data_IF_905539078139
#
_entry.id   IF_905539078139
#
_cell.length_a   1.000
_cell.length_b   1.000
_cell.length_c   1.000
_cell.angle_alpha   90.00
_cell.angle_beta   90.00
_cell.angle_gamma   90.00
#
_symmetry.space_group_name_H-M   'P 1'
#
loop_
_entity.id
_entity.type
_entity.pdbx_description
1 polymer ?
#
# COMPACT_ATOMS: atom_id res chain seq x y z
N UNK A 1 1.29 5.58 -27.88
CA UNK A 1 1.55 6.90 -27.83
C UNK A 1 2.69 7.18 -26.55
N UNK A 2 2.21 6.51 -25.72
CA UNK A 2 3.68 7.03 -24.05
C UNK A 2 4.23 6.15 -24.13
N UNK A 3 4.74 5.12 -25.05
CA UNK A 3 5.90 3.95 -24.81
C UNK A 3 7.18 3.82 -24.16
N UNK A 4 7.57 4.94 -24.47
CA UNK A 4 9.05 5.52 -23.89
C UNK A 4 9.40 6.83 -23.13
N UNK A 5 8.02 7.34 -22.49
CA UNK A 5 7.43 8.21 -21.49
C UNK A 5 8.16 8.17 -20.21
N UNK A 6 8.57 8.98 -19.81
CA UNK A 6 9.55 8.69 -18.13
C UNK A 6 8.16 8.53 -17.32
N UNK A 7 8.13 7.96 -16.11
CA UNK A 7 7.11 7.15 -15.10
C UNK A 7 6.89 8.70 -14.63
N UNK A 8 7.64 9.49 -14.33
CA UNK A 8 7.07 11.27 -13.78
C UNK A 8 6.38 11.78 -14.50
N UNK A 9 6.72 11.87 -15.48
CA UNK A 9 6.10 12.17 -17.04
C UNK A 9 3.96 11.82 -17.35
N UNK A 10 4.51 10.32 -17.08
CA UNK A 10 3.24 9.93 -16.98
C UNK A 10 2.00 9.89 -15.97
N UNK A 11 2.40 9.86 -14.52
CA UNK A 11 1.98 10.54 -13.44
C UNK A 11 1.79 11.88 -13.80
N UNK A 12 2.08 12.97 -13.81
CA UNK A 12 1.87 14.72 -14.58
C UNK A 12 0.79 14.72 -15.62
N UNK A 13 1.04 13.58 -16.36
CA UNK A 13 -0.40 13.50 -17.51
C UNK A 13 -2.11 12.67 -16.98
N UNK A 14 -1.33 11.76 -16.14
CA UNK A 14 -2.83 11.17 -15.11
C UNK A 14 -3.29 12.32 -14.47
N UNK A 15 -2.50 13.21 -13.69
CA UNK A 15 -3.15 13.88 -12.76
C UNK A 15 -3.72 15.16 -14.01
N UNK A 16 -3.53 15.19 -14.66
CA UNK A 16 -4.49 15.85 -15.56
C UNK A 16 -5.73 15.46 -16.25
N UNK A 17 -5.73 14.45 -15.75
CA UNK A 17 -6.84 13.56 -16.80
C UNK A 17 -6.79 12.91 -17.78
N UNK A 18 -5.92 12.52 -18.71
CA UNK A 18 -5.12 12.40 -19.71
C UNK A 18 -5.51 10.62 -19.71
N UNK A 19 -6.52 9.98 -20.48
CA UNK A 19 -6.98 8.88 -19.85
C UNK A 19 -5.41 7.54 -21.02
N UNK A 20 -5.03 7.98 -22.09
CA UNK A 20 -4.16 7.29 -22.56
C UNK A 20 -2.74 7.21 -21.71
N UNK A 21 -2.39 8.20 -21.06
CA UNK A 21 -1.23 8.19 -20.00
C UNK A 21 -1.93 7.26 -18.92
N UNK A 22 -3.06 6.80 -18.59
CA UNK A 22 -3.81 6.57 -17.63
C UNK A 22 -3.50 4.85 -18.06
N UNK A 23 -3.96 5.22 -19.36
CA UNK A 23 -4.04 3.52 -19.85
C UNK A 23 -1.92 3.18 -19.97
N UNK A 24 -1.71 4.24 -20.15
CA UNK A 24 -0.16 3.31 -20.44
C UNK A 24 1.16 2.92 -19.00
N UNK A 25 -0.18 3.56 -18.30
CA UNK A 25 0.52 3.72 -16.48
C UNK A 25 -0.31 2.36 -16.17
N UNK A 26 -1.27 1.53 -16.41
CA UNK A 26 -1.94 0.65 -16.32
C UNK A 26 -1.33 -0.48 -16.77
N UNK A 27 -0.81 -0.54 -18.41
CA UNK A 27 -0.15 -1.22 -19.29
C UNK A 27 1.20 -1.95 -18.18
N UNK A 28 1.99 -0.94 -18.11
CA UNK A 28 3.26 -0.73 -17.18
C UNK A 28 3.28 -1.41 -16.27
N UNK A 29 1.97 -1.31 -15.16
CA UNK A 29 1.96 -1.94 -13.72
C UNK A 29 1.01 -2.87 -13.65
N UNK A 30 0.53 -3.47 -14.96
CA UNK A 30 -0.14 -5.10 -14.89
C UNK A 30 0.27 -5.81 -14.73
N UNK A 31 1.67 -5.97 -15.21
CA UNK A 31 2.56 -7.58 -14.43
C UNK A 31 2.62 -7.03 -12.95
N UNK A 32 2.45 -6.30 -12.27
CA UNK A 32 2.91 -5.56 -10.37
C UNK A 32 1.34 -6.13 -10.04
N UNK A 33 0.66 -5.89 -10.57
CA UNK A 33 -1.02 -5.77 -10.11
C UNK A 33 -1.48 -7.29 -9.78
N UNK A 34 -0.76 -8.20 -10.59
CA UNK A 34 -1.29 -9.70 -10.75
C UNK A 34 -0.22 -9.83 -9.95
N UNK A 35 0.65 -9.80 -9.74
CA UNK A 35 1.82 -10.25 -8.91
C UNK A 35 1.31 -9.98 -7.54
N UNK A 36 0.60 -9.03 -7.00
CA UNK A 36 0.09 -8.54 -6.04
C UNK A 36 -1.11 -9.69 -5.37
N UNK A 37 -2.03 -9.32 -6.56
CA UNK A 37 -3.29 -10.47 -6.82
C UNK A 37 -2.96 -12.08 -6.47
N UNK A 38 -1.96 -12.41 -7.24
CA UNK A 38 -1.64 -14.09 -7.04
C UNK A 38 -1.47 -14.23 -5.79
N UNK A 39 -1.16 -13.76 -4.78
CA UNK A 39 -0.80 -14.05 -3.02
C UNK A 39 -1.97 -13.77 -2.39
N UNK A 40 -3.40 -14.00 -2.82
CA UNK A 40 -4.62 -13.76 -2.28
C UNK A 40 -5.78 -14.64 -3.00
N UNK A 41 -5.05 -15.90 -2.91
CA UNK A 41 -5.70 -17.29 -3.75
C UNK A 41 -6.28 -17.53 -3.00
N UNK A 42 -7.69 -18.15 -3.20
CA UNK A 42 -8.80 -18.72 -2.39
C UNK A 42 -9.50 -17.02 -1.98
N UNK A 43 -9.16 -16.26 -1.64
CA UNK A 43 -10.34 -15.13 -1.67
C UNK A 43 -11.92 -15.15 -2.01
N UNK A 44 -12.80 -14.78 -1.72
CA UNK A 44 -13.94 -14.87 -2.48
C UNK A 44 -14.41 -13.68 -3.49
N UNK A 45 -13.20 -13.10 -4.23
CA UNK A 45 -13.16 -12.10 -5.31
C UNK A 45 -12.59 -12.91 -6.39
N UNK A 46 -13.19 -12.80 -7.44
CA UNK A 46 -12.62 -13.47 -9.29
C UNK A 46 -11.03 -12.44 -8.73
N UNK A 47 -10.36 -13.02 -10.03
CA UNK A 47 -9.25 -12.19 -10.71
C UNK A 47 -9.59 -10.94 -11.32
N UNK A 48 -10.51 -10.83 -11.88
CA UNK A 48 -10.62 -9.35 -12.41
C UNK A 48 -11.34 -8.54 -12.04
N UNK A 49 -12.26 -8.77 -10.75
CA UNK A 49 -12.50 -7.68 -9.73
C UNK A 49 -11.20 -7.20 -8.77
N UNK A 50 -10.52 -7.89 -8.44
CA UNK A 50 -9.08 -7.99 -7.75
C UNK A 50 -8.33 -6.96 -8.81
N UNK A 51 -8.36 -7.14 -10.18
CA UNK A 51 -7.83 -6.15 -11.16
C UNK A 51 -7.88 -5.07 -11.07
N UNK A 52 -9.27 -5.07 -11.00
CA UNK A 52 -10.11 -3.47 -11.30
C UNK A 52 -9.83 -2.58 -10.00
N UNK A 53 -10.34 -3.62 -9.05
CA UNK A 53 -10.00 -2.28 -7.67
C UNK A 53 -8.31 -2.32 -7.57
N UNK A 54 -7.40 -2.95 -8.17
CA UNK A 54 -5.36 -2.90 -8.17
C UNK A 54 -5.51 -1.51 -9.09
N UNK A 55 -6.20 -1.15 -9.81
CA UNK A 55 -6.63 -0.01 -10.93
C UNK A 55 -7.05 1.18 -10.31
N UNK A 56 -7.70 1.20 -9.31
CA UNK A 56 -8.78 2.00 -8.85
C UNK A 56 -7.18 2.38 -7.49
N UNK A 57 -6.57 1.49 -6.98
CA UNK A 57 -5.58 1.92 -6.45
C UNK A 57 -4.66 2.50 -7.02
N UNK A 58 -4.05 1.88 -8.02
CA UNK A 58 -2.92 3.05 -9.54
C UNK A 58 -3.50 3.94 -9.57
N UNK A 59 -4.47 4.05 -9.95
CA UNK A 59 -4.82 5.83 -10.26
C UNK A 59 -4.56 6.92 -9.03
N UNK A 60 -5.27 5.78 -7.76
CA UNK A 60 -5.31 7.44 -6.25
C UNK A 60 -3.43 7.38 -6.24
N UNK A 61 -2.85 5.94 -6.27
CA UNK A 61 -1.21 5.85 -6.14
C UNK A 61 -0.69 7.01 -7.20
N UNK A 62 -1.05 7.58 -8.52
CA UNK A 62 -0.47 8.31 -9.15
C UNK A 62 -1.15 9.71 -9.36
N UNK A 63 -2.19 9.38 -8.12
CA UNK A 63 -2.57 11.31 -7.85
C UNK A 63 -1.51 12.01 -6.80
N UNK A 64 -1.56 10.96 -6.00
CA UNK A 64 -0.94 10.63 -4.52
C UNK A 64 0.84 10.88 -4.53
N UNK A 65 0.84 10.66 -4.82
CA UNK A 65 2.75 10.18 -5.17
C UNK A 65 3.71 11.40 -5.30
N UNK A 66 4.81 11.36 -4.49
CA UNK A 66 5.21 12.29 -4.37
C UNK A 66 6.71 12.67 -5.01
N UNK A 67 7.04 13.21 -6.35
CA UNK A 67 7.52 13.12 -7.63
C UNK A 67 9.02 13.26 -7.12
N UNK A 68 9.39 14.55 -6.01
CA UNK A 68 10.52 14.80 -5.63
C UNK A 68 10.78 14.01 -3.99
N UNK A 69 10.22 12.82 -3.89
CA UNK A 69 10.35 11.65 -2.80
C UNK A 69 11.99 10.75 -3.09
N UNK A 70 13.27 11.36 -2.59
CA UNK A 70 14.00 10.35 -2.25
C UNK A 70 13.86 9.28 -1.64
N UNK A 71 14.46 7.99 -2.22
CA UNK A 71 14.74 7.11 -2.01
C UNK A 71 12.88 5.81 -1.71
N UNK A 72 11.88 6.09 -2.53
CA UNK A 72 10.63 5.48 -2.58
C UNK A 72 10.25 5.82 -4.25
N UNK A 73 10.45 4.86 -5.07
CA UNK A 73 9.63 4.96 -6.80
C UNK A 73 8.46 4.91 -6.62
N UNK A 74 7.83 5.82 -7.80
CA UNK A 74 6.37 5.01 -7.70
C UNK A 74 5.90 3.83 -8.00
N UNK A 75 6.24 2.77 -8.31
CA UNK A 75 6.38 1.35 -8.67
C UNK A 75 6.18 0.79 -7.12
N UNK A 76 7.29 0.95 -6.24
CA UNK A 76 6.71 0.48 -4.73
C UNK A 76 6.04 1.08 -4.18
N UNK A 77 5.55 2.17 -3.79
CA UNK A 77 4.31 2.70 -3.82
C UNK A 77 3.27 2.58 -4.21
N UNK A 78 2.89 2.40 -5.89
CA UNK A 78 1.73 2.30 -6.26
C UNK A 78 1.43 0.52 -5.70
N UNK A 79 2.31 -0.46 -5.73
CA UNK A 79 2.06 -1.74 -4.73
C UNK A 79 1.85 -2.08 -3.92
N UNK A 80 2.26 -0.76 -2.33
CA UNK A 80 1.30 -1.13 -1.52
C UNK A 80 0.38 -0.76 -1.35
N UNK A 81 -0.25 0.80 -2.55
CA UNK A 81 -1.57 1.07 -2.50
C UNK A 81 -2.69 0.00 -3.02
N UNK A 82 -2.20 -0.94 -4.10
CA UNK A 82 -2.42 -2.30 -4.76
C UNK A 82 -3.08 -2.91 -3.74
N UNK A 83 -2.27 -3.44 -2.86
CA UNK A 83 -2.00 -4.12 -1.84
C UNK A 83 -2.80 -3.34 -0.69
N UNK A 84 -2.94 -2.79 0.13
CA UNK A 84 -3.19 -2.53 1.02
C UNK A 84 -5.09 -2.55 0.60
N UNK A 85 -5.45 -1.73 -0.88
CA UNK A 85 -6.97 -2.01 -1.20
C UNK A 85 -7.54 -2.92 -1.39
N UNK A 86 -6.57 -4.22 -2.02
CA UNK A 86 -7.33 -5.57 -1.58
C UNK A 86 -7.75 -6.24 -0.71
N UNK A 87 -6.46 -5.43 0.25
CA UNK A 87 -6.93 -6.47 1.74
C UNK A 87 -7.97 -5.57 2.56
N UNK A 88 -8.19 -4.62 2.26
CA UNK A 88 -9.66 -3.39 2.56
C UNK A 88 -10.89 -4.03 2.11
N UNK A 89 -11.03 -4.67 0.84
CA UNK A 89 -11.77 -4.80 0.32
C UNK A 89 -12.18 -6.69 0.58
N UNK A 90 -11.38 -7.14 1.15
CA UNK A 90 -11.14 -8.54 1.85
C UNK A 90 -11.66 -8.32 3.45
N UNK A 91 -11.04 -7.58 3.92
CA UNK A 91 -11.31 -6.95 5.30
C UNK A 91 -13.79 -6.91 5.78
N UNK A 92 -13.46 -6.28 4.51
CA UNK A 92 -15.02 -5.80 4.54
C UNK A 92 -16.32 -6.90 4.16
N UNK A 93 -15.26 -7.52 2.95
CA UNK A 93 -16.11 -9.45 3.02
C UNK A 93 -16.45 -9.95 4.06
N UNK A 94 -15.64 -10.14 5.71
CA UNK A 94 -15.77 -10.38 6.01
C UNK A 94 -16.43 -10.44 7.44
N UNK A 95 -16.36 -8.58 7.41
CA UNK A 95 -17.22 -7.71 8.16
C UNK A 95 -18.94 -8.46 7.86
N UNK A 96 -19.22 -8.09 6.41
CA UNK A 96 -20.47 -8.58 6.14
C UNK A 96 -21.18 -9.74 6.18
N UNK A 97 -19.86 -11.00 5.98
CA UNK A 97 -20.38 -12.11 6.22
C UNK A 97 -20.67 -12.59 7.50
N UNK A 98 -20.39 -11.91 8.80
CA UNK A 98 -20.12 -12.20 10.16
C UNK A 98 -21.73 -10.92 10.66
N UNK A 99 -22.29 -10.61 9.96
CA UNK A 99 -23.42 -9.90 10.08
C UNK A 99 -24.33 -10.48 9.84
N UNK A 100 -24.48 -11.73 8.78
CA UNK A 100 -25.41 -12.56 8.12
C UNK A 100 -26.17 -13.59 9.65
N UNK A 101 -25.51 -13.91 10.74
CA UNK A 101 -25.63 -14.57 11.59
C UNK A 101 -25.69 -14.38 12.68
N UNK A 102 -25.70 -13.08 12.93
CA UNK A 102 -25.66 -12.59 14.43
C UNK A 102 -27.00 -11.42 14.54
N UNK A 103 -27.63 -11.67 15.22
CA UNK A 103 -28.65 -10.82 15.83
C UNK A 103 -28.50 -9.32 16.04
N UNK A 104 -29.03 -8.43 15.76
CA UNK A 104 -29.07 -7.27 15.88
C UNK A 104 -28.88 -6.70 17.32
N UNK A 105 -27.91 -6.38 17.70
CA UNK A 105 -27.61 -5.88 19.06
C UNK A 105 -26.14 -5.12 18.94
N UNK A 106 -25.71 -4.05 18.52
CA UNK A 106 -24.76 -3.32 18.79
C UNK A 106 -23.30 -3.45 18.62
N UNK A 107 -23.05 -3.40 17.43
CA UNK A 107 -21.58 -2.92 17.01
C UNK A 107 -22.02 -2.25 15.85
N UNK A 108 -21.93 -0.80 15.96
CA UNK A 108 -22.06 0.26 15.01
C UNK A 108 -20.77 0.38 14.91
N UNK A 109 -19.73 -0.36 13.51
CA UNK A 109 -18.54 0.15 12.70
C UNK A 109 -19.26 0.82 11.69
N UNK A 110 -19.59 2.21 12.49
CA UNK A 110 -19.82 2.72 11.47
C UNK A 110 -18.35 3.91 11.07
N UNK A 111 -17.77 3.11 10.75
CA UNK A 111 -16.33 3.82 9.79
C UNK A 111 -16.72 4.32 8.94
N UNK A 112 -17.12 5.35 8.61
CA UNK A 112 -17.40 6.39 7.06
C UNK A 112 -16.33 6.35 5.85
N UNK A 113 -16.98 6.37 4.87
CA UNK A 113 -16.30 6.57 3.74
C UNK A 113 -15.44 7.88 3.84
N UNK A 114 -15.18 9.23 4.66
CA UNK A 114 -14.64 9.98 5.12
C UNK A 114 -13.54 9.50 5.90
N UNK A 115 -14.00 8.78 6.87
CA UNK A 115 -13.07 8.23 8.20
C UNK A 115 -11.54 7.16 7.65
N UNK A 116 -11.93 6.37 6.73
CA UNK A 116 -11.06 5.72 5.50
C UNK A 116 -10.49 6.60 4.53
N UNK A 117 -10.56 7.69 4.11
CA UNK A 117 -10.07 8.78 3.72
C UNK A 117 -9.12 9.54 4.48
N UNK A 118 -9.31 9.52 5.46
CA UNK A 118 -8.90 10.22 6.91
C UNK A 118 -7.53 8.79 6.80
N UNK A 119 -7.70 8.06 7.06
CA UNK A 119 -6.80 6.73 7.52
C UNK A 119 -5.38 6.55 6.12
N UNK A 120 -6.06 7.20 5.06
CA UNK A 120 -4.85 6.35 3.85
C UNK A 120 -4.41 7.93 4.10
N UNK A 121 -4.61 8.87 3.91
CA UNK A 121 -3.75 10.63 3.83
C UNK A 121 -2.75 10.40 5.77
N UNK A 122 -3.85 9.61 6.51
CA UNK A 122 -2.74 9.57 7.19
C UNK A 122 -1.49 8.35 7.40
N UNK A 123 -1.69 6.93 6.36
CA UNK A 123 -0.63 6.72 5.92
C UNK A 123 0.58 7.19 4.88
N UNK A 124 -0.11 7.95 4.07
CA UNK A 124 0.65 8.89 3.34
C UNK A 124 1.66 9.79 4.09
N UNK A 125 0.78 10.38 5.00
CA UNK A 125 1.88 11.05 5.86
C UNK A 125 2.36 10.49 7.14
N UNK A 126 2.19 9.54 7.46
CA UNK A 126 3.22 8.12 7.64
C UNK A 126 3.90 8.33 7.35
N UNK A 127 4.14 7.55 5.76
CA UNK A 127 5.37 7.56 5.25
C UNK A 127 6.45 8.79 4.82
N UNK A 128 6.07 9.97 4.74
CA UNK A 128 6.96 10.82 5.22
C UNK A 128 7.43 10.69 6.10
N UNK A 129 6.45 10.85 7.00
CA UNK A 129 7.17 11.43 8.51
C UNK A 129 8.43 10.31 8.71
N UNK A 130 8.10 8.92 8.57
CA UNK A 130 8.58 8.06 8.62
C UNK A 130 10.28 8.29 8.04
N UNK A 131 10.14 8.39 6.67
CA UNK A 131 11.39 9.04 6.16
C UNK A 131 12.37 9.91 6.60
N UNK A 132 11.99 11.26 7.71
CA UNK A 132 12.50 12.05 8.53
C UNK A 132 13.18 11.25 9.82
N UNK A 133 12.19 10.45 10.38
CA UNK A 133 12.75 10.06 11.56
C UNK A 133 13.47 8.60 11.56
N UNK A 134 13.34 7.92 10.12
CA UNK A 134 14.14 6.80 10.16
C UNK A 134 15.33 6.80 9.12
N UNK A 135 16.73 5.80 9.56
CA UNK A 135 17.88 6.39 8.95
C UNK A 135 16.87 4.93 7.67
N UNK A 136 18.02 4.92 6.49
CA UNK A 136 17.67 4.92 5.70
C UNK A 136 17.80 3.08 5.36
N UNK A 137 18.28 2.50 6.14
CA UNK A 137 18.34 0.79 6.70
C UNK A 137 16.85 0.70 6.63
N UNK A 138 16.51 1.58 8.33
CA UNK A 138 15.20 1.54 8.74
C UNK A 138 13.59 1.35 7.98
N UNK A 139 14.20 2.52 7.05
CA UNK A 139 12.63 3.20 6.07
C UNK A 139 12.98 1.91 5.24
N UNK A 140 13.72 1.57 4.67
CA UNK A 140 14.04 0.27 3.67
C UNK A 140 13.20 -0.88 4.19
N UNK A 141 13.37 -1.72 5.12
CA UNK A 141 13.10 -2.52 6.17
C UNK A 141 11.27 -2.45 6.70
N UNK A 142 11.45 -1.01 6.72
CA UNK A 142 9.84 -0.51 6.91
C UNK A 142 8.61 -0.62 5.98
N UNK A 143 9.24 -0.38 4.46
CA UNK A 143 8.94 -0.43 3.19
C UNK A 143 8.27 -2.11 2.84
N UNK A 144 9.46 -2.84 3.10
CA UNK A 144 9.40 -4.28 2.56
C UNK A 144 8.61 -4.84 3.24
N UNK A 145 8.57 -4.20 4.55
CA UNK A 145 7.83 -4.87 5.85
C UNK A 145 6.22 -4.88 5.15
N UNK A 146 5.63 -3.74 5.16
CA UNK A 146 4.51 -2.84 4.57
C UNK A 146 4.28 -3.92 3.24
N UNK A 147 5.19 -4.05 2.61
CA UNK A 147 4.70 -5.23 1.57
C UNK A 147 4.67 -6.88 1.76
N UNK A 148 4.60 -6.84 2.94
CA UNK A 148 4.39 -8.22 3.59
C UNK A 148 5.61 -9.37 3.21
N UNK A 149 6.46 -8.66 2.86
CA UNK A 149 8.13 -9.63 2.82
C UNK A 149 8.08 -10.46 3.95
N UNK A 150 8.56 -11.74 4.72
CA UNK A 150 9.30 -12.42 5.63
C UNK A 150 10.38 -11.61 5.90
N UNK A 151 10.90 -11.68 7.33
CA UNK A 151 11.76 -10.95 7.74
C UNK A 151 13.06 -11.34 7.34
N UNK A 152 13.10 -13.00 6.43
CA UNK A 152 14.17 -13.86 5.97
C UNK A 152 14.24 -13.32 4.69
N UNK A 153 13.27 -13.08 3.59
CA UNK A 153 13.25 -12.49 1.96
C UNK A 153 13.75 -10.82 2.44
N UNK A 154 13.48 -10.00 3.46
CA UNK A 154 14.18 -9.07 3.31
C UNK A 154 15.58 -9.14 4.40
N UNK A 155 16.30 -9.88 4.63
CA UNK A 155 17.37 -10.21 5.14
C UNK A 155 18.36 -10.32 3.82
N UNK A 156 17.75 -10.94 3.19
CA UNK A 156 18.47 -11.61 1.21
C UNK A 156 18.01 -10.18 0.96
N UNK A 157 17.21 -10.06 0.64
CA UNK A 157 17.10 -8.11 -0.38
C UNK A 157 18.16 -7.23 -0.03
N UNK A 158 18.22 -7.20 1.40
CA UNK A 158 19.05 -6.15 2.01
C UNK A 158 20.60 -6.62 1.92
N UNK A 159 20.56 -7.90 1.98
CA UNK A 159 22.63 -8.29 1.87
C UNK A 159 22.32 -8.09 3.45
N UNK A 160 21.89 -8.06 4.62
CA UNK A 160 21.77 -8.16 6.25
C UNK A 160 21.42 -9.63 6.76
N UNK A 161 21.23 -9.93 7.94
CA UNK A 161 21.33 -10.95 8.84
C UNK A 161 19.53 -10.72 9.59
N UNK A 162 19.39 -12.10 9.38
CA UNK A 162 17.35 -11.47 9.95
C UNK A 162 17.44 -11.44 11.36
N UNK A 163 18.24 -11.19 11.93
CA UNK A 163 18.47 -10.88 13.81
C UNK A 163 18.67 -9.17 13.51
N UNK A 164 19.29 -8.56 12.07
CA UNK A 164 19.76 -7.55 11.83
C UNK A 164 18.28 -6.67 11.74
N UNK A 165 17.82 -7.56 10.72
CA UNK A 165 16.42 -6.89 9.80
C UNK A 165 15.06 -7.09 11.36
N UNK A 166 15.38 -8.02 11.94
CA UNK A 166 14.63 -8.10 13.05
C UNK A 166 14.63 -6.83 14.74
N UNK A 167 15.72 -6.40 14.64
CA UNK A 167 15.93 -5.25 15.47
C UNK A 167 15.93 -3.80 14.75
N UNK A 168 16.07 -4.16 13.67
CA UNK A 168 15.83 -3.14 12.48
C UNK A 168 14.43 -2.63 12.75
N UNK A 169 12.99 -3.41 12.51
CA UNK A 169 11.55 -3.38 12.65
C UNK A 169 11.41 -2.71 13.66
N UNK A 170 12.18 -3.67 15.18
CA UNK A 170 11.89 -3.07 16.41
C UNK A 170 12.21 -2.02 16.78
N UNK A 171 13.08 -1.13 16.39
CA UNK A 171 13.44 0.09 16.17
C UNK A 171 12.37 1.07 15.21
N UNK A 172 12.11 1.04 14.45
CA UNK A 172 11.13 1.31 13.87
C UNK A 172 9.81 1.60 14.28
N UNK A 173 9.28 0.63 14.82
CA UNK A 173 8.25 0.58 15.46
C UNK A 173 8.31 1.13 16.71
N UNK A 174 8.86 1.52 17.51
CA UNK A 174 9.05 2.28 18.74
C UNK A 174 9.06 3.17 18.33
N UNK A 175 10.20 4.04 17.22
CA UNK A 175 10.10 5.43 16.98
C UNK A 175 8.59 6.11 16.33
N UNK A 176 8.35 4.91 15.16
CA UNK A 176 6.93 5.77 15.12
C UNK A 176 5.58 5.61 15.55
N UNK A 177 6.16 5.14 17.23
CA UNK A 177 5.03 4.89 18.29
C UNK A 177 4.80 5.92 19.43
N UNK A 178 6.29 6.29 19.45
CA UNK A 178 6.75 7.08 19.92
C UNK A 178 6.45 8.80 19.75
N UNK A 179 6.23 8.96 18.22
CA UNK A 179 6.09 10.51 17.59
C UNK A 179 4.96 10.58 17.08
N UNK A 180 4.19 9.47 16.44
CA UNK A 180 2.61 9.38 16.20
C UNK A 180 1.67 8.52 16.82
N UNK A 181 2.06 8.47 17.89
CA UNK A 181 1.20 8.18 19.38
C UNK A 181 0.96 5.79 19.02
N UNK A 182 -0.10 5.68 19.63
CA UNK A 182 -0.33 4.12 19.77
C UNK A 182 -0.96 3.45 17.96
N UNK A 183 0.75 2.67 17.49
CA UNK A 183 -0.05 2.55 16.39
C UNK A 183 -0.54 0.82 16.27
N UNK A 184 -1.38 0.65 17.38
CA UNK A 184 -1.51 -0.88 17.60
C UNK A 184 -2.41 -1.89 16.43
N UNK A 185 -2.88 -0.60 15.40
CA UNK A 185 -3.58 -1.47 14.19
C UNK A 185 -3.50 -1.04 13.07
N UNK A 186 -1.86 -1.61 12.89
CA UNK A 186 -0.78 -2.19 11.77
C UNK A 186 -0.09 -3.35 11.62
#
# INVERSE_FOLDING_TARGET
MYDKTDINELILLCRKRDDDAFDELVRRYTPMIRKVISGFSGCPYDSDELFAEGCVALHIAAQRFILEQDGVTFGLYARICVRNRIVDMLRRSESEETLSDVDVEQVTDDTSVEERLVDRDTFDRLLVSARGLLSDYEYRVLLLHIQGYKTSQIATMLGKSAKSVDNAKARVFRRLRKELGDISEF
#
